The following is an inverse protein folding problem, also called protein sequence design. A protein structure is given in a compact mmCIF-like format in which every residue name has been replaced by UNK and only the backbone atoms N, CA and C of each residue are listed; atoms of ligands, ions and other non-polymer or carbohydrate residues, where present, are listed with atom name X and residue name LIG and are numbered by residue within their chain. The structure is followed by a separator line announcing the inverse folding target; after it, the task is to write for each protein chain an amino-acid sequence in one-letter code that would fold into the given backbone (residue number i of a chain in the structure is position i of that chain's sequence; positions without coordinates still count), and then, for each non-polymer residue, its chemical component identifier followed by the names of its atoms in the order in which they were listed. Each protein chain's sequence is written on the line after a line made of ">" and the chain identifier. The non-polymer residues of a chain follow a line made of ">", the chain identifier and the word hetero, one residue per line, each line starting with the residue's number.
data_IF_445898890326
#
_entry.id   IF_445898890326
#
_cell.length_a   1.000
_cell.length_b   1.000
_cell.length_c   1.000
_cell.angle_alpha   90.00
_cell.angle_beta   90.00
_cell.angle_gamma   90.00
#
_symmetry.space_group_name_H-M   'P 1'
#
loop_
_entity.id
_entity.type
_entity.pdbx_description
1 polymer ?
#
# COMPACT_ATOMS: atom_id res chain seq x y z
N UNK A 1 0.14 -9.37 -19.10
CA UNK A 1 0.49 -9.43 -20.52
C UNK A 1 1.99 -9.70 -20.69
N UNK A 2 2.37 -10.74 -20.91
CA UNK A 2 3.51 -10.54 -22.07
C UNK A 2 3.00 -10.31 -23.35
N UNK A 3 3.18 -8.97 -23.61
CA UNK A 3 2.11 -8.51 -24.72
C UNK A 3 2.87 -9.71 -26.41
N UNK A 4 2.80 -9.69 -27.69
CA UNK A 4 3.11 -9.74 -28.90
C UNK A 4 4.07 -8.37 -28.81
N UNK A 5 4.27 -7.71 -27.90
CA UNK A 5 5.38 -6.47 -27.79
C UNK A 5 6.30 -6.28 -27.11
N UNK A 6 6.16 -6.96 -25.55
CA UNK A 6 6.90 -7.41 -24.81
C UNK A 6 7.13 -7.98 -23.26
N UNK A 7 7.96 -8.55 -23.72
CA UNK A 7 8.50 -9.45 -22.40
C UNK A 7 8.86 -8.84 -21.00
N UNK A 8 8.81 -7.67 -20.67
CA UNK A 8 9.41 -7.15 -19.72
C UNK A 8 8.05 -7.30 -18.85
N UNK A 9 7.98 -6.91 -17.82
CA UNK A 9 6.92 -6.58 -16.36
C UNK A 9 6.53 -4.83 -16.78
N UNK A 10 5.70 -4.39 -16.73
CA UNK A 10 5.50 -3.00 -16.85
C UNK A 10 4.78 -2.48 -15.50
N UNK A 11 3.51 -3.41 -15.16
CA UNK A 11 2.69 -3.11 -14.15
C UNK A 11 3.79 -3.39 -12.81
N UNK A 12 3.60 -1.82 -12.18
CA UNK A 12 4.40 -1.48 -10.62
C UNK A 12 3.34 -2.72 -10.11
N UNK A 13 4.14 -3.37 -9.04
CA UNK A 13 3.24 -3.98 -8.23
C UNK A 13 3.02 -3.55 -6.90
N UNK A 14 2.01 -3.65 -6.07
CA UNK A 14 0.90 -3.60 -5.31
C UNK A 14 2.31 -3.92 -3.93
N UNK A 15 2.60 -3.11 -3.13
CA UNK A 15 3.57 -3.65 -2.02
C UNK A 15 2.76 -4.78 -1.41
N UNK A 16 3.60 -6.03 -0.81
CA UNK A 16 2.53 -6.97 -0.13
C UNK A 16 3.08 -6.31 1.55
N UNK A 17 2.89 -5.55 1.79
CA UNK A 17 3.05 -4.69 3.17
C UNK A 17 2.29 -3.25 3.08
N UNK A 18 1.76 -2.78 3.95
CA UNK A 18 1.61 -1.28 4.06
C UNK A 18 2.40 -0.80 4.72
N UNK A 19 3.01 0.31 5.02
CA UNK A 19 3.96 0.61 6.00
C UNK A 19 2.46 1.51 7.33
N UNK A 20 1.92 1.23 8.09
CA UNK A 20 1.07 2.03 8.79
C UNK A 20 1.04 2.02 10.18
N UNK A 21 0.64 2.60 11.25
CA UNK A 21 1.22 2.36 12.79
C UNK A 21 0.36 3.13 13.79
N UNK A 22 0.20 2.94 14.79
CA UNK A 22 0.00 3.47 15.96
C UNK A 22 0.57 4.41 16.67
N UNK A 23 1.05 5.45 17.25
CA UNK A 23 1.30 6.11 18.35
C UNK A 23 0.04 6.04 19.53
N UNK A 24 1.10 5.93 20.90
CA UNK A 24 0.57 6.08 22.05
C UNK A 24 0.92 6.87 22.36
N UNK A 25 0.24 7.76 23.23
CA UNK A 25 0.41 9.19 24.08
C UNK A 25 1.41 8.25 25.34
N UNK A 26 2.49 9.18 25.46
CA UNK A 26 2.80 8.51 26.59
C UNK A 26 2.51 8.93 28.08
N UNK A 27 1.40 9.62 28.13
CA UNK A 27 0.73 10.49 29.20
C UNK A 27 -0.66 9.24 29.03
N UNK A 28 -0.82 8.17 28.21
CA UNK A 28 -1.85 7.50 28.64
C UNK A 28 -2.21 6.69 29.81
N UNK A 29 -3.07 6.44 30.13
CA UNK A 29 -3.47 5.37 31.74
C UNK A 29 -3.46 3.96 31.18
N UNK A 30 -3.87 3.72 30.04
CA UNK A 30 -4.01 2.61 29.02
C UNK A 30 -3.06 2.06 28.16
N UNK A 31 -1.73 2.00 28.38
CA UNK A 31 -1.11 1.73 27.70
C UNK A 31 -0.94 0.31 27.25
N UNK A 32 -0.45 -0.63 28.67
CA UNK A 32 -0.95 -1.66 28.28
C UNK A 32 -2.30 -1.97 28.09
N UNK A 33 -3.11 -1.96 27.77
CA UNK A 33 -4.72 -1.92 27.16
C UNK A 33 -4.52 -1.90 25.95
N UNK A 34 -4.19 -0.84 25.26
CA UNK A 34 -4.07 -0.55 23.99
C UNK A 34 -3.11 -1.57 23.41
N UNK A 35 -1.27 -1.76 23.83
CA UNK A 35 -1.15 -2.30 23.46
C UNK A 35 -1.66 -3.96 23.27
N UNK A 36 -2.06 -4.41 23.93
CA UNK A 36 -2.98 -5.80 23.96
C UNK A 36 -4.11 -5.89 22.50
N UNK A 37 -4.75 -4.47 22.65
CA UNK A 37 -6.08 -4.11 21.56
C UNK A 37 -4.89 -4.43 20.37
N UNK A 38 -3.66 -4.07 20.04
CA UNK A 38 -3.15 -3.78 18.56
C UNK A 38 -2.58 -4.92 18.75
N UNK A 39 -1.94 -5.66 19.59
CA UNK A 39 -1.71 -6.89 19.61
C UNK A 39 -2.27 -7.84 19.17
N UNK A 40 -3.89 -7.90 18.55
CA UNK A 40 -5.03 -8.68 18.08
C UNK A 40 -4.86 -8.86 16.80
N UNK A 41 -4.19 -7.43 15.72
CA UNK A 41 -3.80 -7.16 14.78
C UNK A 41 -3.16 -7.95 14.07
N UNK A 42 -2.04 -8.66 14.76
CA UNK A 42 -0.82 -9.73 14.28
C UNK A 42 -1.39 -11.06 14.61
N UNK A 43 -2.59 -11.22 15.52
CA UNK A 43 -3.07 -12.49 15.71
C UNK A 43 -3.12 -13.39 14.52
N UNK A 44 -2.99 -14.33 14.47
CA UNK A 44 -3.15 -15.58 13.63
C UNK A 44 -4.46 -16.24 13.68
N UNK A 45 -4.63 -17.00 15.04
CA UNK A 45 -5.51 -17.27 15.66
C UNK A 45 -6.76 -16.41 16.87
N UNK A 46 -7.76 -16.65 16.71
CA UNK A 46 -8.74 -15.82 17.26
C UNK A 46 -7.85 -16.17 19.30
N UNK A 47 -8.24 -14.42 19.27
CA UNK A 47 -7.30 -14.27 20.67
C UNK A 47 -8.70 -14.82 21.88
N UNK A 48 -9.90 -15.03 21.45
CA UNK A 48 -10.73 -15.80 22.36
C UNK A 48 -12.16 -16.49 21.82
N UNK A 49 -12.18 -17.62 21.89
CA UNK A 49 -12.62 -18.59 20.89
C UNK A 49 -13.84 -17.95 21.08
N UNK A 50 -14.65 -17.84 19.48
CA UNK A 50 -16.02 -17.99 19.19
C UNK A 50 -16.34 -16.61 19.04
N UNK A 51 -15.04 -15.73 18.94
CA UNK A 51 -15.56 -14.52 19.14
C UNK A 51 -15.14 -13.33 17.76
N UNK A 52 -14.43 -15.00 16.44
CA UNK A 52 -14.20 -14.07 15.24
C UNK A 52 -13.02 -13.10 15.35
N UNK A 53 -12.42 -12.78 16.72
CA UNK A 53 -11.09 -11.89 16.62
C UNK A 53 -10.15 -12.03 16.50
N UNK A 54 -9.06 -11.84 15.28
CA UNK A 54 -8.04 -12.01 15.08
C UNK A 54 -7.50 -11.18 14.26
N UNK A 55 -6.07 -11.29 13.70
CA UNK A 55 -5.50 -9.70 12.89
C UNK A 55 -6.30 -9.51 11.56
N UNK A 56 -7.44 -10.61 10.77
CA UNK A 56 -8.35 -9.94 9.91
C UNK A 56 -9.13 -9.33 10.23
N UNK A 57 -9.87 -9.15 11.78
CA UNK A 57 -10.99 -7.91 12.39
C UNK A 57 -10.90 -6.97 12.00
N UNK A 58 -9.54 -6.27 11.87
CA UNK A 58 -9.54 -4.99 12.18
C UNK A 58 -9.90 -4.40 10.15
N UNK A 59 -9.81 -5.18 9.66
CA UNK A 59 -10.48 -4.80 8.15
C UNK A 59 -11.53 -5.29 7.44
N UNK A 60 -12.20 -6.75 8.03
CA UNK A 60 -12.83 -7.11 7.77
C UNK A 60 -14.34 -6.92 8.98
N UNK A 61 -13.86 -6.54 10.45
CA UNK A 61 -14.71 -6.86 11.77
C UNK A 61 -14.69 -8.53 12.13
N UNK A 62 -14.95 -8.82 13.31
CA UNK A 62 -14.93 -10.44 13.22
C UNK A 62 -15.91 -11.34 12.48
N UNK A 63 -14.59 -12.31 12.03
CA UNK A 63 -15.43 -13.41 11.35
C UNK A 63 -16.45 -13.91 11.99
N UNK A 64 -17.68 -14.15 11.04
CA UNK A 64 -19.03 -14.36 11.77
C UNK A 64 -20.00 -13.46 12.29
N UNK A 65 -19.50 -12.73 12.11
CA UNK A 65 -20.25 -11.49 12.43
C UNK A 65 -20.56 -9.87 11.22
N UNK A 66 -19.38 -9.72 10.93
CA UNK A 66 -19.49 -9.08 9.54
C UNK A 66 -18.89 -9.65 7.90
N UNK A 67 -18.52 -10.45 8.37
CA UNK A 67 -17.66 -11.44 7.20
C UNK A 67 -17.79 -12.73 7.59
N UNK A 68 -17.70 -13.63 6.37
CA UNK A 68 -17.25 -15.52 6.64
C UNK A 68 -16.91 -15.77 5.41
N UNK A 69 -15.74 -16.91 5.77
CA UNK A 69 -15.26 -17.61 4.13
C UNK A 69 -16.56 -18.51 4.01
N UNK A 70 -16.46 -18.72 2.58
CA UNK A 70 -16.92 -19.32 1.65
C UNK A 70 -16.55 -20.45 0.95
N UNK A 71 -15.64 -20.67 1.68
CA UNK A 71 -14.52 -21.87 0.71
C UNK A 71 -13.83 -23.02 2.09
N UNK A 72 -13.76 -23.78 2.19
CA UNK A 72 -12.43 -24.88 3.04
C UNK A 72 -11.29 -23.96 2.95
N UNK A 73 -10.73 -23.80 1.39
CA UNK A 73 -9.45 -23.47 1.40
C UNK A 73 -8.94 -22.03 1.66
N UNK A 74 -10.31 -21.62 2.16
CA UNK A 74 -10.11 -19.79 2.62
C UNK A 74 -9.74 -18.91 1.39
N UNK A 75 -10.26 -19.14 0.72
CA UNK A 75 -9.96 -18.63 -0.88
C UNK A 75 -11.39 -17.69 -1.25
N UNK A 76 -12.21 -17.78 -0.68
CA UNK A 76 -13.97 -17.03 -1.64
C UNK A 76 -14.02 -16.31 0.30
N UNK A 77 -14.84 -15.31 0.11
CA UNK A 77 -15.18 -14.92 1.31
C UNK A 77 -16.80 -13.88 1.01
N UNK A 78 -17.56 -13.41 1.75
CA UNK A 78 -18.31 -12.81 1.79
C UNK A 78 -18.60 -11.64 3.28
N UNK A 79 -19.40 -10.80 2.88
CA UNK A 79 -19.83 -9.56 3.70
C UNK A 79 -21.29 -9.92 4.12
N UNK A 80 -21.00 -10.06 5.76
CA UNK A 80 -22.62 -9.84 6.34
C UNK A 80 -23.09 -8.68 6.78
N UNK A 81 -24.15 -8.29 6.01
CA UNK A 81 -24.65 -6.91 5.95
C UNK A 81 -26.09 -6.97 6.51
N UNK A 82 -26.12 -5.97 7.82
CA UNK A 82 -27.33 -6.48 8.72
C UNK A 82 -28.43 -5.76 7.99
N UNK A 83 -29.89 -6.61 7.83
CA UNK A 83 -31.25 -6.70 8.02
C UNK A 83 -31.21 -5.31 7.37
N UNK A 84 -31.74 -4.69 6.52
CA UNK A 84 -32.19 -3.17 6.13
C UNK A 84 -31.18 -2.13 6.24
N UNK A 85 -29.69 -2.54 5.87
CA UNK A 85 -29.00 -1.48 5.08
C UNK A 85 -29.17 -1.88 3.79
N UNK A 86 -29.18 -0.96 3.13
CA UNK A 86 -28.90 -0.97 1.63
C UNK A 86 -27.52 -0.39 1.23
N UNK A 87 -26.64 -1.03 1.39
CA UNK A 87 -25.71 -0.97 0.91
C UNK A 87 -24.65 -2.46 0.62
N UNK A 88 -23.86 -2.23 -0.63
CA UNK A 88 -22.78 -3.50 -0.72
C UNK A 88 -21.75 -3.73 0.38
N UNK A 89 -21.50 -5.03 0.79
CA UNK A 89 -20.76 -5.42 1.62
C UNK A 89 -19.35 -4.57 1.81
N UNK A 90 -18.46 -4.41 0.45
CA UNK A 90 -17.66 -3.17 0.84
C UNK A 90 -17.90 -1.80 1.59
N UNK A 91 -18.71 -1.36 1.07
CA UNK A 91 -19.31 0.15 1.38
C UNK A 91 -19.44 -0.08 2.91
N UNK A 92 -20.36 -0.99 3.26
CA UNK A 92 -20.78 -1.80 4.70
C UNK A 92 -19.81 -1.50 5.63
N UNK A 93 -18.67 -2.31 4.89
CA UNK A 93 -17.55 -2.65 6.11
C UNK A 93 -16.81 -1.04 5.83
N UNK A 94 -16.38 -0.59 5.28
CA UNK A 94 -15.76 0.70 5.27
C UNK A 94 -16.12 1.87 5.74
N UNK A 95 -17.56 1.68 5.70
CA UNK A 95 -18.53 2.52 6.48
C UNK A 95 -18.63 2.74 7.87
N UNK A 96 -18.64 1.41 8.34
CA UNK A 96 -19.47 0.87 9.74
C UNK A 96 -18.66 0.18 10.57
N UNK A 97 -17.23 -0.41 10.05
CA UNK A 97 -16.73 -1.53 10.70
C UNK A 97 -15.24 -1.46 10.83
N UNK A 98 -14.73 -1.02 9.64
CA UNK A 98 -13.51 -0.33 9.30
C UNK A 98 -12.85 -0.10 10.40
N UNK A 99 -11.98 0.01 11.33
CA UNK A 99 -11.82 0.95 11.91
C UNK A 99 -10.04 1.70 11.78
N UNK A 100 -9.26 0.90 10.96
CA UNK A 100 -7.55 1.24 10.66
C UNK A 100 -7.10 0.49 9.16
N UNK A 101 -6.46 0.42 8.67
CA UNK A 101 -5.97 -0.43 7.60
C UNK A 101 -4.98 -1.00 7.84
N UNK A 102 -4.75 -1.42 9.09
CA UNK A 102 -3.76 -2.29 9.76
C UNK A 102 -4.59 -3.76 9.93
N UNK A 103 -3.24 -4.63 10.16
CA UNK A 103 -4.13 -5.79 10.40
C UNK A 103 -3.58 -6.78 9.30
N UNK A 104 -3.61 -8.19 9.52
CA UNK A 104 -3.59 -8.87 8.82
C UNK A 104 -4.84 -8.87 6.94
N UNK A 105 -4.19 -8.97 6.09
CA UNK A 105 -4.86 -9.28 4.40
C UNK A 105 -4.63 -10.21 3.58
N UNK A 106 -5.38 -10.80 3.14
CA UNK A 106 -4.95 -11.63 1.91
C UNK A 106 -5.21 -10.95 0.46
N UNK A 107 -4.34 -10.12 -0.29
CA UNK A 107 -4.34 -10.02 -1.37
C UNK A 107 -5.45 -10.58 -2.46
N UNK A 108 -5.21 -12.35 -2.02
CA UNK A 108 -5.36 -13.04 -3.23
C UNK A 108 -7.26 -13.63 -3.21
N UNK A 109 -7.60 -13.38 -1.80
CA UNK A 109 -8.41 -13.79 -1.17
C UNK A 109 -10.04 -13.29 -1.98
N UNK A 110 -10.71 -13.84 -2.69
CA UNK A 110 -11.59 -12.94 -3.61
C UNK A 110 -13.16 -12.96 -3.11
N UNK A 111 -14.13 -12.13 -3.56
CA UNK A 111 -15.23 -12.27 -2.91
C UNK A 111 -16.27 -13.32 -3.88
N UNK A 112 -17.01 -14.13 -2.72
CA UNK A 112 -18.01 -15.44 -3.34
C UNK A 112 -18.59 -14.44 -4.16
N UNK A 113 -19.35 -13.73 -3.74
CA UNK A 113 -20.36 -12.97 -4.18
C UNK A 113 -20.43 -13.07 -5.76
N UNK A 114 -21.02 -13.08 -6.97
CA UNK A 114 -20.62 -12.69 -8.18
C UNK A 114 -21.13 -11.52 -8.39
N UNK A 115 -20.66 -11.20 -9.15
CA UNK A 115 -20.29 -9.11 -9.24
C UNK A 115 -19.00 -8.86 -9.80
N UNK A 116 -19.37 -6.95 -9.88
CA UNK A 116 -17.99 -6.48 -10.17
C UNK A 116 -17.22 -6.55 -9.10
N UNK A 117 -17.30 -6.41 -7.93
CA UNK A 117 -15.68 -6.77 -7.17
C UNK A 117 -14.87 -8.40 -7.31
N UNK A 118 -15.73 -9.27 -7.75
CA UNK A 118 -14.98 -10.51 -7.21
C UNK A 118 -14.46 -10.41 -8.87
N UNK A 119 -15.17 -9.81 -10.03
CA UNK A 119 -14.66 -9.92 -11.27
C UNK A 119 -13.16 -9.01 -11.62
N UNK A 120 -13.04 -8.04 -10.43
CA UNK A 120 -12.09 -7.57 -10.35
C UNK A 120 -10.96 -8.21 -9.82
N UNK A 121 -11.30 -8.61 -8.68
CA UNK A 121 -10.47 -9.26 -7.90
C UNK A 121 -9.47 -10.69 -9.24
N UNK A 122 -10.73 -11.32 -9.42
CA UNK A 122 -10.05 -12.48 -10.43
C UNK A 122 -9.31 -11.66 -11.55
N UNK A 123 -9.47 -10.75 -12.20
CA UNK A 123 -9.10 -9.72 -13.00
C UNK A 123 -7.14 -9.45 -12.25
N UNK A 124 -7.26 -9.04 -11.20
CA UNK A 124 -6.19 -8.38 -10.91
C UNK A 124 -5.20 -9.71 -10.73
N UNK A 125 -5.62 -10.79 -10.10
CA UNK A 125 -4.73 -12.00 -9.65
C UNK A 125 -4.61 -12.89 -11.54
N UNK A 126 -5.18 -13.07 -12.24
CA UNK A 126 -5.09 -13.09 -13.16
C UNK A 126 -3.93 -12.36 -14.44
N UNK A 127 -4.38 -10.98 -14.37
CA UNK A 127 -4.03 -10.31 -15.78
C UNK A 127 -2.69 -9.18 -14.76
N UNK A 128 -2.79 -8.74 -13.64
CA UNK A 128 -2.07 -8.00 -13.04
C UNK A 128 -0.82 -8.41 -12.79
N UNK A 129 -1.19 -9.29 -11.62
CA UNK A 129 -0.16 -10.79 -10.75
C UNK A 129 1.52 -10.67 -11.67
N UNK A 130 1.01 -11.46 -12.45
CA UNK A 130 2.09 -12.12 -13.17
C UNK A 130 3.27 -10.89 -13.95
N UNK A 131 2.74 -10.28 -14.11
CA UNK A 131 3.50 -8.75 -15.08
C UNK A 131 4.08 -7.89 -14.20
N UNK A 132 3.62 -8.13 -12.91
CA UNK A 132 4.33 -7.06 -11.76
C UNK A 132 5.38 -7.29 -11.56
N UNK A 133 6.42 -6.20 -11.68
CA UNK A 133 7.58 -5.82 -10.85
C UNK A 133 7.65 -5.40 -9.35
N UNK A 134 8.25 -5.63 -8.89
CA UNK A 134 8.51 -5.26 -6.89
C UNK A 134 8.67 -3.55 -7.16
N UNK A 135 7.90 -3.01 -6.94
CA UNK A 135 8.30 -1.59 -6.09
C UNK A 135 9.61 -1.38 -5.53
N UNK A 136 10.64 -0.15 -5.90
CA UNK A 136 11.73 0.07 -5.41
C UNK A 136 11.01 0.26 -3.93
N UNK A 137 12.38 -0.34 -2.78
CA UNK A 137 11.38 -0.25 -1.29
C UNK A 137 11.49 1.18 -0.62
N UNK A 138 11.23 2.18 -1.46
CA UNK A 138 11.99 3.33 -0.49
C UNK A 138 11.54 3.94 0.80
N UNK A 139 10.19 3.17 0.65
CA UNK A 139 9.41 3.37 1.76
C UNK A 139 9.83 2.48 2.84
N UNK A 140 10.68 1.94 2.88
CA UNK A 140 10.77 0.63 4.44
C UNK A 140 11.90 0.54 4.07
N UNK A 141 13.31 1.52 3.21
CA UNK A 141 14.75 1.87 3.97
C UNK A 141 14.38 2.67 4.70
N UNK A 142 15.61 2.54 5.73
CA UNK A 142 15.85 3.54 6.58
C UNK A 142 16.92 4.36 6.39
N UNK A 143 16.77 5.68 6.47
CA UNK A 143 17.97 6.46 6.37
C UNK A 143 18.41 7.34 7.69
N UNK A 144 19.71 7.61 8.10
CA UNK A 144 20.45 7.99 8.48
C UNK A 144 19.73 9.82 9.10
N UNK A 145 20.07 10.41 10.27
CA UNK A 145 19.61 11.56 10.23
C UNK A 145 20.13 12.75 8.96
N UNK A 146 21.70 12.13 8.84
CA UNK A 146 22.51 13.14 7.89
C UNK A 146 22.00 12.93 5.83
N UNK A 147 21.35 11.58 5.99
CA UNK A 147 20.75 11.30 5.09
C UNK A 147 19.26 11.86 4.39
N UNK A 148 18.57 11.72 5.65
CA UNK A 148 17.23 12.12 5.40
C UNK A 148 17.41 13.82 5.65
N UNK A 149 18.22 14.39 6.10
CA UNK A 149 18.24 16.20 5.82
C UNK A 149 18.94 16.51 3.95
N UNK A 150 19.80 15.66 3.72
CA UNK A 150 19.86 15.66 2.25
C UNK A 150 18.56 15.68 1.62
N UNK A 151 17.83 14.29 1.67
CA UNK A 151 16.09 14.42 0.99
C UNK A 151 15.47 15.63 1.17
N UNK A 152 15.46 15.96 2.62
CA UNK A 152 14.14 16.76 3.22
C UNK A 152 14.61 17.97 2.61
N UNK A 153 15.92 18.58 2.19
CA UNK A 153 16.69 19.79 1.63
C UNK A 153 16.70 19.63 0.25
N UNK A 154 17.12 18.83 -1.02
CA UNK A 154 17.03 18.78 -2.24
C UNK A 154 16.08 18.57 -2.79
N UNK A 155 15.33 17.12 -2.43
CA UNK A 155 14.34 15.83 -2.88
C UNK A 155 12.98 17.09 -2.99
N UNK A 156 12.39 17.59 -2.16
CA UNK A 156 11.37 18.59 -2.03
C UNK A 156 11.16 19.22 -3.14
N UNK A 157 12.46 20.57 -3.11
CA UNK A 157 12.59 22.01 -4.33
C UNK A 157 12.59 20.70 -5.53
N UNK A 158 13.32 19.55 -5.77
CA UNK A 158 13.20 19.15 -7.02
C UNK A 158 12.17 18.47 -7.50
N UNK A 159 11.40 17.69 -6.72
CA UNK A 159 10.32 17.22 -7.21
C UNK A 159 8.96 18.28 -7.55
N UNK A 160 9.02 19.09 -6.45
CA UNK A 160 8.26 20.08 -6.99
C UNK A 160 8.64 20.73 -8.62
N UNK A 161 9.96 20.97 -8.51
CA UNK A 161 10.41 21.52 -9.89
C UNK A 161 10.12 19.84 -11.23
N UNK A 162 10.19 19.53 -10.99
CA UNK A 162 9.51 17.76 -11.88
C UNK A 162 8.14 17.80 -11.84
N UNK A 163 7.59 18.13 -11.13
CA UNK A 163 6.07 18.21 -10.91
C UNK A 163 5.04 19.47 -11.75
N UNK A 164 5.88 20.65 -11.88
CA UNK A 164 5.81 21.75 -12.54
C UNK A 164 6.05 21.89 -14.21
N UNK A 165 7.82 21.18 -14.29
CA UNK A 165 8.03 20.88 -15.86
C UNK A 165 7.04 19.69 -16.63
N UNK A 166 6.69 18.58 -15.85
CA UNK A 166 5.59 17.81 -16.30
C UNK A 166 4.25 18.24 -16.74
N UNK A 167 3.66 19.25 -16.11
CA UNK A 167 2.73 20.30 -16.62
C UNK A 167 3.31 20.43 -17.89
N UNK A 168 4.05 21.65 -17.85
CA UNK A 168 4.48 22.32 -18.92
C UNK A 168 4.54 21.46 -20.11
N UNK A 169 5.36 20.51 -19.81
CA UNK A 169 5.37 19.37 -20.96
C UNK A 169 4.36 18.83 -21.86
N UNK A 170 3.62 18.27 -20.51
CA UNK A 170 1.92 17.92 -21.17
C UNK A 170 1.06 18.80 -22.02
N UNK A 171 1.12 20.10 -21.38
CA UNK A 171 0.16 21.02 -22.21
C UNK A 171 1.11 21.58 -23.19
N UNK A 172 2.17 21.41 -23.67
CA UNK A 172 3.06 21.77 -25.21
C UNK A 172 3.50 23.37 -24.52
N UNK A 173 3.62 24.09 -23.16
CA UNK A 173 4.54 25.09 -23.61
C UNK A 173 5.79 25.19 -23.14
N UNK A 174 6.31 23.79 -22.69
CA UNK A 174 7.60 23.25 -22.82
C UNK A 174 7.77 22.30 -23.99
N UNK A 175 8.32 21.78 -24.98
CA UNK A 175 8.77 20.98 -25.57
C UNK A 175 9.57 20.07 -25.44
N UNK A 176 9.30 18.54 -25.13
CA UNK A 176 10.07 17.59 -24.75
C UNK A 176 11.12 17.24 -25.34
N UNK A 177 11.62 17.39 -27.31
CA UNK A 177 12.20 17.35 -28.15
C UNK A 177 13.34 18.26 -27.78
N UNK A 178 13.47 19.75 -27.38
CA UNK A 178 13.99 20.51 -27.38
C UNK A 178 14.48 20.84 -25.99
N UNK A 179 13.73 20.81 -25.22
CA UNK A 179 13.83 22.18 -23.57
C UNK A 179 14.36 20.24 -22.41
N UNK A 180 14.45 18.97 -22.74
CA UNK A 180 14.68 18.09 -22.22
C UNK A 180 16.00 17.90 -21.44
N UNK A 181 17.01 18.47 -22.17
CA UNK A 181 18.53 18.21 -21.57
C UNK A 181 18.72 19.81 -20.86
N UNK A 182 18.13 20.56 -21.42
CA UNK A 182 17.96 21.39 -20.05
C UNK A 182 17.47 21.13 -18.37
N UNK A 183 15.94 20.94 -18.97
CA UNK A 183 15.55 20.53 -17.98
C UNK A 183 16.30 19.59 -17.19
N UNK A 184 17.15 18.57 -17.49
CA UNK A 184 18.00 17.24 -16.74
C UNK A 184 18.78 18.59 -16.17
N UNK A 185 19.81 19.03 -17.10
CA UNK A 185 20.62 19.84 -16.56
C UNK A 185 20.36 20.93 -14.98
N UNK A 186 19.19 21.24 -14.91
CA UNK A 186 18.61 21.97 -14.00
C UNK A 186 17.98 21.19 -12.79
N UNK A 187 17.29 20.00 -12.69
CA UNK A 187 17.76 18.98 -12.03
C UNK A 187 18.82 18.67 -11.71
N UNK A 188 19.96 18.54 -12.20
CA UNK A 188 21.25 18.01 -11.54
C UNK A 188 21.98 19.03 -10.94
N UNK A 189 21.77 20.14 -11.46
CA UNK A 189 22.28 21.63 -10.55
C UNK A 189 21.13 21.58 -8.98
N UNK A 190 20.17 21.25 -9.37
CA UNK A 190 19.54 20.85 -7.93
C UNK A 190 20.08 20.02 -7.17
N UNK A 191 20.75 18.99 -7.27
CA UNK A 191 21.60 18.39 -6.39
C UNK A 191 20.88 16.81 -6.57
N UNK A 192 20.18 16.83 -7.26
CA UNK A 192 19.50 14.95 -7.99
C UNK A 192 20.75 13.87 -7.41
N UNK A 193 22.14 14.51 -7.72
CA UNK A 193 23.17 13.24 -7.49
C UNK A 193 23.30 12.70 -6.34
N UNK A 194 23.07 13.73 -5.38
CA UNK A 194 23.36 13.69 -3.79
C UNK A 194 22.57 12.59 -3.46
N UNK A 195 20.94 13.38 -3.32
CA UNK A 195 19.72 12.31 -3.46
C UNK A 195 19.54 11.21 -3.75
N UNK A 196 20.32 10.73 -4.91
CA UNK A 196 20.43 9.29 -5.83
C UNK A 196 21.35 8.74 -4.97
N UNK A 197 22.38 9.27 -4.88
CA UNK A 197 23.22 8.66 -3.74
C UNK A 197 23.44 8.06 -2.45
N UNK A 198 22.10 9.28 -1.88
CA UNK A 198 21.91 8.72 -0.55
C UNK A 198 20.51 7.44 -0.76
N UNK A 199 19.99 7.60 -1.29
CA UNK A 199 19.07 6.40 -2.00
C UNK A 199 19.49 5.33 -2.37
N UNK A 200 20.84 4.89 -2.98
CA UNK A 200 21.93 3.70 -3.29
C UNK A 200 22.06 3.29 -1.85
N UNK A 201 22.99 3.96 -1.15
CA UNK A 201 23.49 3.83 0.05
C UNK A 201 22.27 3.10 0.97
N UNK A 202 21.14 3.73 1.21
CA UNK A 202 20.28 3.22 2.08
C UNK A 202 19.68 2.09 1.55
N UNK A 203 19.57 2.09 -0.02
CA UNK A 203 19.54 0.36 -0.66
C UNK A 203 20.35 -0.54 -0.87
N UNK A 204 21.67 -0.25 -0.48
CA UNK A 204 22.32 -1.15 -0.41
C UNK A 204 23.05 -2.02 1.54
N UNK A 205 22.27 -0.94 2.36
CA UNK A 205 22.47 -1.22 3.46
C UNK A 205 21.26 -2.15 3.83
N UNK A 206 20.27 -2.01 2.94
CA UNK A 206 18.53 -2.67 3.21
C UNK A 206 18.64 -4.19 2.91
N UNK A 207 19.27 -4.45 1.13
CA UNK A 207 19.92 -5.65 0.85
C UNK A 207 20.47 -6.58 1.83
N UNK A 208 21.44 -6.00 2.66
CA UNK A 208 22.60 -7.18 3.43
C UNK A 208 21.65 -7.43 4.81
N UNK A 209 20.10 -6.82 5.33
CA UNK A 209 19.85 -7.30 5.83
C UNK A 209 18.55 -8.38 5.69
#
# INVERSE_FOLDING_TARGET
>A
MTSQYSNKQKLLGANNYLLSGYAINKNSRYVKEICQLLDIAFATEEVEEGTGLYGKAFLHGPEGITWEYKDDKKTSYDYIVPKGIDMVGTSYINKYVLWSNTGLYDGMEVTAQEGNPRIRQLGYIQNAIPYQYDPFPGRFMSYTPDEQSVIDSKYTEISTYVKEMRGKFITGIKNVKTDWDEYVATIKKMGIEDVLKVYQEAYDRWNKL
#
